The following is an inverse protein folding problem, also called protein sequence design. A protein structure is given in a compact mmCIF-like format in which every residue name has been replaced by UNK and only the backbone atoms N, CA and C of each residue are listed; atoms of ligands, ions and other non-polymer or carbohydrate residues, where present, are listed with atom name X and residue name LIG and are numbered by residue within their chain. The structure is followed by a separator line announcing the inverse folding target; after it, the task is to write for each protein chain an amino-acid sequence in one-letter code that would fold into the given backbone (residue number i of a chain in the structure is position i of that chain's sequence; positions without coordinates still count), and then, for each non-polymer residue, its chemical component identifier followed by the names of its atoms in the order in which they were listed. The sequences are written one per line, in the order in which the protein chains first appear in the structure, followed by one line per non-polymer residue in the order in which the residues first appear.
data_IF_800219832965
#
_entry.id   IF_800219832965
#
_cell.length_a   1.000
_cell.length_b   1.000
_cell.length_c   1.000
_cell.angle_alpha   90.00
_cell.angle_beta   90.00
_cell.angle_gamma   90.00
#
_symmetry.space_group_name_H-M   'P 1'
#
loop_
_entity.id
_entity.type
_entity.pdbx_description
1 polymer ?
#
# COMPACT_ATOMS: atom_id res chain seq x y z
N UNK A 1 3.22 -0.45 -15.05
CA UNK A 1 4.11 0.03 -14.08
C UNK A 1 3.52 0.23 -12.94
N UNK A 2 2.59 0.62 -12.49
CA UNK A 2 1.69 0.57 -11.43
C UNK A 2 1.17 -0.52 -10.65
N UNK A 3 0.06 -1.08 -11.90
CA UNK A 3 -0.05 -2.26 -11.62
C UNK A 3 0.97 -3.52 -11.24
N UNK A 4 2.20 -3.48 -11.93
CA UNK A 4 2.84 -4.35 -11.43
C UNK A 4 3.18 -4.26 -10.32
N UNK A 5 3.71 -3.34 -9.96
CA UNK A 5 4.15 -2.91 -8.21
C UNK A 5 2.93 -3.26 -7.49
N UNK A 6 1.82 -3.21 -7.77
CA UNK A 6 0.65 -3.32 -6.57
C UNK A 6 0.65 -5.31 -7.07
N UNK A 7 0.51 -5.84 -8.08
CA UNK A 7 0.99 -6.94 -8.26
C UNK A 7 2.38 -7.85 -7.07
N UNK A 8 3.27 -6.78 -7.62
CA UNK A 8 4.25 -7.41 -5.89
C UNK A 8 4.20 -7.04 -5.05
N UNK A 9 3.51 -6.34 -4.88
CA UNK A 9 3.00 -5.92 -3.09
C UNK A 9 2.21 -6.96 -2.14
N UNK A 10 1.13 -7.13 -3.17
CA UNK A 10 0.15 -8.40 -3.15
C UNK A 10 1.01 -10.10 -2.81
N UNK A 11 1.78 -10.35 -4.04
CA UNK A 11 2.89 -11.32 -3.26
C UNK A 11 3.08 -11.29 -2.48
N UNK A 12 4.33 -10.32 -2.03
CA UNK A 12 4.73 -10.00 -0.45
C UNK A 12 3.69 -9.92 0.89
N UNK A 13 2.53 -9.33 0.23
CA UNK A 13 1.74 -9.30 1.18
C UNK A 13 1.42 -10.98 1.70
N UNK A 14 1.14 -11.50 0.58
CA UNK A 14 0.67 -12.69 0.64
C UNK A 14 1.43 -13.66 1.60
N UNK A 15 2.74 -13.59 1.49
CA UNK A 15 3.79 -14.16 1.85
C UNK A 15 4.12 -13.81 3.19
N UNK A 16 3.37 -13.12 4.08
CA UNK A 16 3.58 -12.32 5.24
C UNK A 16 4.67 -11.20 5.10
N UNK A 17 5.67 -10.64 4.44
CA UNK A 17 6.39 -9.73 4.12
C UNK A 17 5.83 -8.13 3.74
N UNK A 18 5.58 -8.41 5.02
CA UNK A 18 4.46 -6.83 4.96
C UNK A 18 5.76 -5.69 4.94
N UNK A 19 6.91 -5.66 5.25
CA UNK A 19 7.75 -4.74 4.71
C UNK A 19 8.17 -4.37 3.47
N UNK A 20 8.24 -5.56 2.69
CA UNK A 20 8.51 -5.68 1.01
C UNK A 20 7.49 -4.93 0.21
N UNK A 21 6.18 -5.51 1.17
CA UNK A 21 4.84 -5.65 0.44
C UNK A 21 4.55 -3.98 0.47
N UNK A 22 5.01 -2.89 1.72
CA UNK A 22 4.79 -1.50 1.47
C UNK A 22 5.69 -0.92 0.80
N UNK A 23 7.26 -1.32 0.21
CA UNK A 23 7.78 -0.65 -0.37
C UNK A 23 7.57 -0.54 -1.94
N UNK A 24 6.94 -1.84 -2.30
CA UNK A 24 5.94 -2.05 -4.04
C UNK A 24 4.97 -1.22 -3.86
N UNK A 25 4.19 -1.20 -2.79
CA UNK A 25 2.85 -0.01 -2.87
C UNK A 25 3.37 1.55 -3.01
N UNK A 26 4.54 1.50 -2.41
CA UNK A 26 5.29 2.81 -1.87
C UNK A 26 5.57 3.34 -3.27
N UNK A 27 6.26 2.67 -3.90
CA UNK A 27 7.01 2.95 -5.46
C UNK A 27 5.85 2.99 -6.47
N UNK A 28 5.10 2.10 -6.54
CA UNK A 28 3.03 2.07 -6.92
C UNK A 28 2.71 3.61 -6.99
N UNK A 29 2.56 4.01 -5.92
CA UNK A 29 1.98 5.55 -5.89
C UNK A 29 2.85 6.52 -6.41
N UNK A 30 4.31 6.71 -6.24
CA UNK A 30 5.29 7.50 -7.28
C UNK A 30 4.77 7.27 -8.49
N UNK A 31 4.78 6.18 -8.45
CA UNK A 31 4.55 6.49 -10.14
C UNK A 31 2.67 6.73 -10.38
N UNK A 32 1.95 6.37 -9.59
CA UNK A 32 0.31 6.83 -10.29
C UNK A 32 -0.08 6.81 -8.93
N UNK A 33 -0.54 7.62 -8.37
CA UNK A 33 -1.71 7.33 -7.46
C UNK A 33 -2.58 6.89 -7.97
N UNK A 34 -3.06 6.23 -7.09
CA UNK A 34 -4.23 5.58 -6.77
C UNK A 34 -5.33 5.39 -5.18
N UNK A 35 -6.46 5.08 -4.83
CA UNK A 35 -7.07 4.65 -4.07
C UNK A 35 -7.05 3.46 -3.35
N UNK A 36 -6.46 2.29 -4.56
CA UNK A 36 -6.47 0.56 -4.28
C UNK A 36 -5.03 0.81 -3.75
N UNK A 37 -4.08 1.20 -4.22
CA UNK A 37 -2.64 1.56 -3.69
C UNK A 37 -2.41 1.94 -2.00
N UNK A 38 -2.97 2.84 -2.30
CA UNK A 38 -3.19 3.40 -0.78
C UNK A 38 -3.92 2.39 0.12
N UNK A 39 -4.96 1.69 -0.25
CA UNK A 39 -5.71 0.63 0.96
C UNK A 39 -4.72 0.08 1.03
N UNK A 40 -4.28 -0.89 0.25
CA UNK A 40 -3.02 -1.92 -0.16
C UNK A 40 -1.89 -1.26 0.88
N UNK A 41 -1.03 -0.24 0.86
CA UNK A 41 -0.53 0.15 1.85
C UNK A 41 -0.78 -0.09 3.47
N UNK A 42 -2.36 1.35 3.53
CA UNK A 42 -2.76 0.82 4.40
C UNK A 42 -2.81 -0.15 5.63
N UNK A 43 -3.46 -1.98 4.39
CA UNK A 43 -3.15 -2.87 4.90
C UNK A 43 -1.64 -3.52 5.54
N UNK A 44 -0.89 -3.47 4.64
CA UNK A 44 0.41 -3.93 5.41
C UNK A 44 0.58 -2.65 6.40
N UNK A 45 0.51 -1.44 6.34
CA UNK A 45 1.10 -0.74 7.76
C UNK A 45 -0.01 -1.52 8.76
N UNK A 46 -1.03 -1.47 8.59
CA UNK A 46 -1.96 -2.27 10.09
C UNK A 46 -0.60 -3.53 10.73
N UNK A 47 -0.78 -4.33 9.47
CA UNK A 47 0.45 -5.96 10.32
C UNK A 47 1.58 -5.94 10.39
N UNK A 48 2.16 -4.60 10.48
CA UNK A 48 3.12 -3.60 10.82
C UNK A 48 2.74 -3.03 11.97
N UNK A 49 1.77 -2.91 12.60
CA UNK A 49 1.67 -2.17 14.09
C UNK A 49 1.25 -0.83 13.36
N UNK A 50 1.81 -0.34 12.34
CA UNK A 50 2.20 1.02 12.01
C UNK A 50 1.07 2.28 11.55
N UNK A 51 -0.12 1.85 12.95
CA UNK A 51 -1.63 2.26 12.64
C UNK A 51 -1.76 3.90 12.18
N UNK A 52 -1.11 4.64 12.72
CA UNK A 52 -0.90 6.01 12.25
C UNK A 52 -0.79 6.42 10.95
N UNK A 53 0.08 5.65 10.16
CA UNK A 53 0.50 5.60 8.72
C UNK A 53 -0.95 4.94 7.93
N UNK A 54 -1.45 3.81 8.62
CA UNK A 54 -2.22 3.11 8.29
C UNK A 54 -3.58 4.32 8.07
N UNK A 55 -3.84 5.24 8.87
CA UNK A 55 -5.20 6.21 8.68
C UNK A 55 -4.57 6.89 8.22
N UNK A 56 -3.60 7.47 7.66
CA UNK A 56 -2.90 8.76 6.76
C UNK A 56 -3.23 7.80 5.16
N UNK A 57 -2.85 7.11 5.30
CA UNK A 57 -3.25 6.07 4.08
C UNK A 57 -4.78 5.98 3.38
N UNK A 58 -5.81 5.49 4.36
CA UNK A 58 -6.74 5.67 4.57
C UNK A 58 -7.53 7.08 4.08
N UNK A 59 -7.30 7.95 4.86
CA UNK A 59 -7.74 9.45 4.37
C UNK A 59 -7.19 9.67 3.05
N UNK A 60 -6.37 9.45 2.42
CA UNK A 60 -5.66 9.74 1.40
C UNK A 60 -6.08 9.30 0.37
N UNK A 61 -6.90 7.80 0.08
CA UNK A 61 -7.47 6.91 -0.49
C UNK A 61 -8.91 7.68 -0.47
N UNK A 62 -9.78 8.37 0.88
CA UNK A 62 -10.81 8.33 0.41
C UNK A 62 -11.22 10.01 -0.12
N UNK A 63 -9.69 10.45 -0.62
CA UNK A 63 -9.78 12.31 -1.21
C UNK A 63 -9.75 11.83 -2.63
N UNK A 64 -9.75 10.74 -3.30
CA UNK A 64 -10.08 10.52 -4.75
C UNK A 64 -11.51 9.81 -4.82
N UNK A 65 -12.25 9.90 -3.81
CA UNK A 65 -13.86 9.77 -4.38
C UNK A 65 -14.32 11.20 -4.77
#
# INVERSE_FOLDING_TARGET
MSEEMKNKGNEFFKKGDYKKALGYYSQGIELMESPVLYVNRALARMKLEQYDHAIADCTKALEFD
#
